data_IF_487912799476
#
_entry.id   IF_487912799476
#
_cell.length_a   1.000
_cell.length_b   1.000
_cell.length_c   1.000
_cell.angle_alpha   90.00
_cell.angle_beta   90.00
_cell.angle_gamma   90.00
#
_symmetry.space_group_name_H-M   'P 1'
#
loop_
_entity.id
_entity.type
_entity.pdbx_description
1 polymer ?
#
# COMPACT_ATOMS: atom_id res chain seq x y z
N UNK A 1 79.74 -46.80 46.63
CA UNK A 1 80.31 -45.62 46.70
C UNK A 1 79.58 -44.60 46.59
N UNK A 2 79.35 -43.71 46.84
CA UNK A 2 79.21 -42.20 46.95
C UNK A 2 78.10 -41.70 45.64
N UNK A 3 77.30 -41.22 45.94
CA UNK A 3 76.60 -40.02 46.09
C UNK A 3 76.93 -38.69 45.59
N UNK A 4 76.16 -38.12 44.50
CA UNK A 4 75.74 -36.46 44.75
C UNK A 4 74.39 -36.02 43.54
N UNK A 5 73.86 -36.19 43.68
CA UNK A 5 72.66 -34.65 43.92
C UNK A 5 72.68 -33.40 43.05
N UNK A 6 71.67 -32.86 42.40
CA UNK A 6 71.58 -31.65 42.46
C UNK A 6 71.29 -31.27 40.78
N UNK A 7 70.74 -30.42 40.35
CA UNK A 7 69.74 -29.77 41.09
C UNK A 7 68.08 -29.31 39.86
N UNK A 8 67.34 -29.07 39.93
CA UNK A 8 66.05 -28.50 39.37
C UNK A 8 66.24 -27.46 38.31
N UNK A 9 66.33 -27.06 37.72
CA UNK A 9 65.93 -25.86 37.03
C UNK A 9 64.15 -25.98 36.47
N UNK A 10 63.75 -25.05 37.13
CA UNK A 10 62.18 -24.36 36.68
C UNK A 10 62.35 -23.52 35.16
N UNK A 11 61.60 -24.00 34.22
CA UNK A 11 61.73 -23.00 33.31
C UNK A 11 60.48 -22.84 33.33
N UNK A 12 59.97 -21.13 34.05
CA UNK A 12 58.63 -20.30 33.86
C UNK A 12 58.25 -20.36 32.09
N UNK A 13 57.12 -20.91 31.77
CA UNK A 13 55.99 -20.45 30.75
C UNK A 13 55.43 -19.35 30.84
N UNK A 14 56.05 -18.39 30.83
CA UNK A 14 54.82 -17.13 30.12
C UNK A 14 53.74 -16.96 29.07
N UNK A 15 52.64 -17.51 30.05
CA UNK A 15 51.16 -17.30 28.53
C UNK A 15 51.22 -16.03 28.04
N UNK A 16 51.07 -16.03 26.69
CA UNK A 16 50.34 -15.57 25.63
C UNK A 16 49.30 -15.99 25.38
N UNK A 17 48.46 -15.19 26.35
CA UNK A 17 46.39 -15.59 26.32
C UNK A 17 46.22 -14.49 26.62
N UNK A 18 45.59 -13.62 25.45
CA UNK A 18 44.69 -12.66 26.26
C UNK A 18 44.63 -11.39 25.22
N UNK A 19 44.26 -11.17 23.80
CA UNK A 19 44.01 -10.64 23.06
C UNK A 19 42.87 -10.72 21.83
N UNK A 20 42.50 -12.16 21.93
CA UNK A 20 41.71 -12.52 20.54
C UNK A 20 40.10 -12.59 21.53
N UNK A 21 39.55 -12.38 22.45
CA UNK A 21 38.16 -12.41 22.99
C UNK A 21 37.52 -11.02 23.07
N UNK A 22 38.10 -9.73 23.35
CA UNK A 22 37.39 -8.32 23.20
C UNK A 22 37.12 -7.96 21.91
N UNK A 23 37.32 -8.45 20.47
CA UNK A 23 37.03 -8.12 19.47
C UNK A 23 35.79 -8.58 19.64
N UNK A 24 35.22 -9.76 19.49
CA UNK A 24 34.45 -10.77 19.03
C UNK A 24 33.13 -9.92 19.42
N UNK A 25 33.33 -9.89 21.54
CA UNK A 25 31.99 -9.60 22.02
C UNK A 25 31.98 -8.15 21.79
N UNK A 26 32.78 -7.06 20.71
CA UNK A 26 32.14 -5.69 20.38
C UNK A 26 31.42 -5.66 19.05
N UNK A 27 31.66 -6.81 18.19
CA UNK A 27 31.22 -6.85 17.23
C UNK A 27 29.96 -7.51 17.42
N UNK A 28 29.64 -8.74 18.07
CA UNK A 28 28.26 -9.03 18.27
C UNK A 28 27.67 -8.33 19.53
N UNK A 29 28.03 -7.61 20.13
CA UNK A 29 27.61 -6.01 20.60
C UNK A 29 26.82 -4.97 19.93
N UNK A 30 27.68 -4.50 18.81
CA UNK A 30 27.31 -3.62 17.32
C UNK A 30 26.18 -4.32 17.08
N UNK A 31 26.31 -4.86 16.16
CA UNK A 31 25.90 -6.25 15.63
C UNK A 31 24.16 -6.85 16.43
N UNK A 32 23.75 -6.86 17.72
CA UNK A 32 22.85 -6.82 18.33
C UNK A 32 22.17 -5.95 18.61
N UNK A 33 23.06 -4.65 18.93
CA UNK A 33 22.93 -2.76 18.99
C UNK A 33 21.89 -2.35 17.63
N UNK A 34 22.67 -2.74 16.65
CA UNK A 34 21.98 -2.62 15.01
C UNK A 34 20.75 -3.37 14.76
N UNK A 35 20.83 -4.08 15.11
CA UNK A 35 19.32 -5.50 15.19
C UNK A 35 18.10 -4.65 15.93
N UNK A 36 18.67 -4.90 17.33
CA UNK A 36 17.67 -3.98 18.18
C UNK A 36 16.90 -2.49 17.93
N UNK A 37 17.65 -2.12 16.66
CA UNK A 37 16.96 -0.16 16.77
C UNK A 37 16.69 -0.53 15.11
N UNK A 38 16.72 -1.76 14.39
CA UNK A 38 16.46 -1.97 12.57
C UNK A 38 14.72 -1.74 12.89
N UNK A 39 14.15 -0.98 12.17
CA UNK A 39 12.32 -0.84 12.18
C UNK A 39 12.01 -2.27 11.47
N UNK A 40 10.88 -2.62 11.93
CA UNK A 40 10.23 -3.96 11.36
C UNK A 40 9.35 -3.88 10.35
N UNK A 41 8.86 -2.34 10.40
CA UNK A 41 8.07 -1.96 9.74
C UNK A 41 8.13 -0.59 9.05
N UNK A 42 7.73 -0.44 8.08
CA UNK A 42 8.33 0.62 7.31
C UNK A 42 6.90 1.02 6.82
N UNK A 43 6.69 2.48 6.71
CA UNK A 43 5.66 3.15 6.21
C UNK A 43 5.89 4.03 4.97
N UNK A 44 5.57 4.03 3.96
CA UNK A 44 5.40 4.92 3.11
C UNK A 44 4.33 5.78 2.85
N UNK A 45 4.47 7.39 3.05
CA UNK A 45 3.38 8.59 2.52
C UNK A 45 3.90 9.44 1.03
N UNK A 46 3.19 9.29 0.65
CA UNK A 46 3.35 10.15 -0.55
C UNK A 46 3.14 11.29 -0.42
N UNK A 47 3.36 12.57 -0.60
CA UNK A 47 3.05 13.66 -0.70
C UNK A 47 2.86 14.74 -2.09
N UNK A 48 1.93 14.99 -2.48
CA UNK A 48 1.99 15.34 -4.01
C UNK A 48 2.53 16.53 -4.53
N UNK A 49 2.23 17.32 -3.43
CA UNK A 49 2.31 19.23 -3.36
C UNK A 49 3.86 19.22 -3.80
N UNK A 50 4.50 18.32 -2.35
CA UNK A 50 6.05 18.24 -2.41
C UNK A 50 6.70 17.55 -3.38
N UNK A 51 5.95 16.47 -4.38
CA UNK A 51 6.81 15.91 -4.85
C UNK A 51 7.64 14.72 -4.28
N UNK A 52 7.46 13.86 -3.08
CA UNK A 52 8.27 13.46 -1.93
C UNK A 52 7.40 12.51 -1.17
N UNK A 53 8.07 11.24 -1.14
CA UNK A 53 8.02 10.49 0.13
C UNK A 53 8.50 10.23 1.22
N UNK A 54 7.49 10.33 2.25
CA UNK A 54 7.94 10.14 3.51
C UNK A 54 8.46 8.71 4.13
N UNK A 55 9.30 8.50 4.65
CA UNK A 55 9.93 6.96 4.93
C UNK A 55 9.65 7.32 6.71
N UNK A 56 9.27 6.58 7.12
CA UNK A 56 8.48 6.29 8.56
C UNK A 56 9.02 4.84 9.32
N UNK A 57 9.68 5.15 10.46
CA UNK A 57 9.55 3.32 11.10
C UNK A 57 8.62 3.43 11.55
N UNK A 58 7.47 2.77 11.98
CA UNK A 58 6.50 2.05 12.94
C UNK A 58 7.08 1.37 13.42
N UNK A 59 6.78 1.78 14.94
CA UNK A 59 6.40 0.27 16.22
C UNK A 59 5.48 -0.26 16.38
N UNK A 60 5.13 -1.50 16.16
CA UNK A 60 4.33 -2.45 16.12
C UNK A 60 4.00 -2.66 17.46
N UNK A 61 4.26 -2.32 18.77
CA UNK A 61 3.26 -2.43 19.93
C UNK A 61 2.30 -1.55 19.97
N UNK A 62 2.60 -0.11 19.85
CA UNK A 62 2.70 1.22 19.89
C UNK A 62 1.86 1.83 18.88
N UNK A 63 2.27 1.76 17.64
CA UNK A 63 1.57 2.26 16.49
C UNK A 63 2.69 3.79 16.34
N UNK A 64 3.46 3.82 16.92
CA UNK A 64 4.08 5.41 16.97
C UNK A 64 4.95 5.24 16.01
N UNK A 65 5.05 6.50 15.08
CA UNK A 65 6.00 6.70 14.02
C UNK A 65 7.33 7.26 14.30
N UNK A 66 8.48 7.20 13.49
CA UNK A 66 9.82 8.09 13.44
C UNK A 66 10.31 8.41 12.41
N UNK A 67 9.87 9.80 11.73
CA UNK A 67 11.22 9.71 10.38
C UNK A 67 12.29 9.33 10.70
N UNK A 68 12.60 8.54 9.44
CA UNK A 68 13.47 8.10 8.68
C UNK A 68 13.86 8.57 7.68
N UNK A 69 13.31 9.13 6.69
CA UNK A 69 13.93 9.92 5.55
C UNK A 69 12.81 10.40 4.74
N UNK A 70 13.07 12.07 3.42
CA UNK A 70 12.20 12.37 2.92
C UNK A 70 12.94 12.47 1.75
N UNK A 71 12.25 11.23 0.53
CA UNK A 71 12.71 11.24 -0.59
C UNK A 71 12.01 11.88 -1.67
N UNK A 72 12.92 13.18 -2.44
CA UNK A 72 12.26 13.56 -3.56
C UNK A 72 11.40 12.16 -4.77
N UNK A 73 10.59 12.56 -5.20
CA UNK A 73 10.09 11.84 -6.52
C UNK A 73 10.25 12.49 -7.88
N UNK A 74 11.32 12.21 -8.35
CA UNK A 74 11.98 12.86 -9.35
C UNK A 74 11.45 12.42 -11.18
N UNK A 75 11.43 13.05 -12.01
CA UNK A 75 11.00 12.54 -13.51
C UNK A 75 10.29 14.21 -13.88
N UNK A 76 9.99 15.21 -13.11
CA UNK A 76 9.36 16.32 -13.72
C UNK A 76 9.52 17.30 -12.95
N UNK A 77 10.23 18.34 -13.35
CA UNK A 77 9.79 19.53 -12.84
C UNK A 77 8.49 20.72 -12.37
N UNK A 78 7.79 20.32 -13.29
CA UNK A 78 5.94 21.06 -12.81
C UNK A 78 5.60 19.99 -11.74
N UNK A 79 4.32 21.01 -11.52
CA UNK A 79 3.62 20.56 -10.17
C UNK A 79 3.02 19.28 -10.68
N UNK A 80 2.84 18.51 -9.03
CA UNK A 80 2.06 17.00 -9.88
C UNK A 80 0.67 17.54 -8.93
N UNK A 81 -0.15 17.17 -10.23
CA UNK A 81 -1.81 17.86 -9.67
C UNK A 81 -2.38 16.38 -8.42
N UNK A 82 -2.95 16.92 -7.92
CA UNK A 82 -3.68 16.19 -6.87
C UNK A 82 -3.60 14.79 -6.02
N UNK A 83 -2.43 14.27 -6.94
CA UNK A 83 -2.18 12.81 -6.10
C UNK A 83 -0.88 12.13 -6.60
N UNK A 84 0.18 11.59 -6.16
CA UNK A 84 0.88 10.53 -6.51
C UNK A 84 0.75 8.98 -5.71
N UNK A 85 -0.24 8.31 -6.67
CA UNK A 85 0.20 6.85 -6.23
C UNK A 85 1.01 6.16 -6.32
N UNK A 86 0.80 5.06 -5.60
CA UNK A 86 2.19 4.14 -5.15
C UNK A 86 1.87 3.00 -5.13
N UNK A 87 2.52 1.91 -5.35
CA UNK A 87 2.76 0.48 -5.27
C UNK A 87 3.67 -0.03 -5.09
N UNK A 88 3.72 -0.99 -3.96
CA UNK A 88 4.94 -1.72 -3.75
C UNK A 88 5.09 -3.32 -4.68
N UNK A 89 6.36 -3.77 -5.04
CA UNK A 89 6.19 -5.01 -5.36
C UNK A 89 5.73 -6.35 -4.61
N UNK A 90 5.34 -7.47 -5.06
CA UNK A 90 5.05 -8.39 -4.22
C UNK A 90 5.71 -8.71 -3.57
N UNK A 91 7.24 -8.81 -3.93
CA UNK A 91 8.34 -9.24 -2.77
C UNK A 91 9.06 -8.03 -1.82
N UNK A 92 8.41 -6.97 -1.93
CA UNK A 92 8.12 -6.06 -0.71
C UNK A 92 9.75 -5.09 -1.11
N UNK A 93 10.18 -5.57 -2.15
CA UNK A 93 11.63 -4.52 -2.62
C UNK A 93 11.91 -3.69 -3.43
N UNK A 94 10.55 -3.33 -3.65
CA UNK A 94 10.64 -2.21 -4.98
C UNK A 94 9.37 -1.03 -4.35
N UNK A 95 9.21 -0.17 -4.31
CA UNK A 95 8.23 1.06 -4.24
C UNK A 95 8.27 2.01 -5.80
N UNK A 96 7.27 1.87 -6.32
CA UNK A 96 6.48 2.78 -7.77
C UNK A 96 5.99 3.88 -7.19
N UNK A 97 6.46 4.65 -7.66
CA UNK A 97 5.57 5.99 -7.21
C UNK A 97 5.16 7.18 -8.68
N UNK A 98 4.40 7.74 -8.95
CA UNK A 98 3.47 7.94 -10.51
C UNK A 98 3.72 9.61 -9.96
N UNK A 99 4.76 10.18 -10.95
CA UNK A 99 3.97 11.41 -11.10
C UNK A 99 2.57 12.16 -11.94
N UNK A 100 1.93 12.95 -11.92
CA UNK A 100 1.18 12.70 -12.91
C UNK A 100 0.76 14.02 -13.55
N UNK A 101 2.19 14.71 -13.80
CA UNK A 101 2.42 15.67 -14.70
C UNK A 101 3.46 15.55 -15.71
N UNK A 102 3.81 16.13 -16.92
CA UNK A 102 4.35 15.47 -18.09
C UNK A 102 5.94 15.25 -17.88
N UNK A 103 6.41 14.49 -18.14
CA UNK A 103 5.82 13.18 -18.63
C UNK A 103 5.40 12.21 -17.92
N UNK A 104 4.91 12.44 -17.36
CA UNK A 104 4.28 11.37 -16.54
C UNK A 104 5.19 9.71 -15.60
N UNK A 105 6.27 10.61 -15.35
CA UNK A 105 6.92 9.28 -14.88
C UNK A 105 6.70 9.07 -13.67
N UNK A 106 6.49 7.00 -14.16
CA UNK A 106 6.87 6.13 -12.35
C UNK A 106 8.10 6.22 -12.51
N UNK A 107 8.70 6.58 -10.69
CA UNK A 107 9.90 6.36 -10.24
C UNK A 107 9.94 4.92 -9.60
N UNK A 108 10.61 4.02 -9.69
CA UNK A 108 11.25 2.86 -9.08
C UNK A 108 12.23 3.48 -8.07
N UNK A 109 11.98 2.72 -6.87
CA UNK A 109 12.58 3.15 -5.54
C UNK A 109 13.00 1.55 -5.25
N UNK A 110 14.49 1.02 -4.80
CA UNK A 110 14.46 -0.10 -3.90
C UNK A 110 14.23 0.24 -2.44
N UNK A 111 13.96 -0.66 -2.12
CA UNK A 111 13.54 -0.20 -0.38
C UNK A 111 14.54 -1.16 0.28
N UNK A 112 15.22 -0.91 1.17
CA UNK A 112 16.34 -1.23 1.80
C UNK A 112 15.74 -2.34 3.06
N UNK A 113 16.12 -3.45 3.28
CA UNK A 113 15.19 -4.31 4.11
C UNK A 113 15.85 -4.52 5.41
N UNK A 114 16.51 -3.68 5.54
CA UNK A 114 17.20 -3.47 7.15
C UNK A 114 16.43 -2.27 7.95
N UNK A 115 16.76 -1.28 6.80
CA UNK A 115 16.55 0.41 7.06
C UNK A 115 14.47 1.02 7.24
N UNK A 116 14.44 0.63 5.83
CA UNK A 116 13.30 0.66 4.96
C UNK A 116 13.36 1.79 4.47
N UNK A 117 14.78 2.41 3.90
CA UNK A 117 15.32 3.56 3.40
C UNK A 117 15.14 3.61 1.65
N UNK A 118 14.62 4.05 1.06
CA UNK A 118 14.53 4.42 -0.75
C UNK A 118 15.86 4.84 -1.66
N UNK A 119 16.74 3.69 -2.22
CA UNK A 119 17.13 4.16 -3.20
C UNK A 119 16.53 4.72 -4.34
N UNK A 120 16.59 5.43 -5.21
CA UNK A 120 15.75 5.45 -6.60
C UNK A 120 16.45 4.91 -7.38
N UNK A 121 16.02 4.14 -8.51
CA UNK A 121 16.54 3.47 -9.46
C UNK A 121 16.43 4.01 -10.78
N UNK A 122 15.19 4.19 -11.37
CA UNK A 122 14.62 4.87 -13.08
C UNK A 122 13.38 5.62 -12.05
N UNK A 123 13.46 6.90 -13.57
CA UNK A 123 12.45 7.23 -13.64
C UNK A 123 11.78 7.13 -14.99
N UNK A 124 10.59 6.65 -15.56
CA UNK A 124 9.99 5.66 -16.40
C UNK A 124 9.01 6.76 -16.98
N UNK A 125 9.08 7.58 -18.31
CA UNK A 125 7.61 7.85 -18.77
C UNK A 125 6.69 7.06 -19.27
N UNK A 126 5.16 7.27 -19.28
CA UNK A 126 4.10 6.53 -18.97
C UNK A 126 3.26 7.08 -20.21
N UNK A 127 2.33 6.65 -20.55
CA UNK A 127 1.34 7.36 -21.38
C UNK A 127 0.76 8.54 -20.97
N UNK A 128 0.27 8.33 -20.04
CA UNK A 128 -0.65 8.91 -18.83
C UNK A 128 -0.44 9.33 -17.47
N UNK A 129 -1.61 10.35 -17.08
CA UNK A 129 -1.09 10.29 -15.46
C UNK A 129 -2.38 9.33 -14.95
N UNK A 130 -1.83 8.15 -14.34
CA UNK A 130 -1.98 7.32 -13.55
C UNK A 130 -2.98 7.94 -12.00
N UNK A 131 -4.28 7.62 -12.29
CA UNK A 131 -5.02 7.73 -10.48
C UNK A 131 -4.63 6.58 -9.61
N UNK A 132 -4.47 5.57 -10.10
CA UNK A 132 -3.69 4.56 -9.13
C UNK A 132 -3.24 3.17 -10.29
N UNK A 133 -2.04 3.15 -9.37
CA UNK A 133 -1.23 1.64 -10.74
C UNK A 133 -1.34 0.50 -9.18
N UNK A 134 -0.72 -0.84 -9.83
CA UNK A 134 -0.41 -1.95 -9.20
C UNK A 134 -0.05 -2.59 -9.55
N UNK A 135 0.95 -3.37 -9.32
CA UNK A 135 1.90 -4.61 -9.09
C UNK A 135 1.07 -6.18 -9.25
N UNK A 136 1.25 -6.63 -10.26
CA UNK A 136 0.31 -8.15 -10.15
C UNK A 136 1.57 -8.71 -9.56
N UNK A 137 0.93 -10.31 -8.84
CA UNK A 137 1.63 -11.06 -7.62
C UNK A 137 2.93 -11.48 -8.27
N UNK A 138 3.45 -11.33 -9.76
CA UNK A 138 4.72 -12.05 -10.42
C UNK A 138 5.85 -11.10 -10.23
N UNK A 139 5.17 -9.96 -10.22
CA UNK A 139 6.20 -8.27 -9.87
C UNK A 139 6.76 -8.52 -11.39
N UNK A 140 5.86 -8.74 -12.85
CA UNK A 140 6.36 -8.32 -13.88
C UNK A 140 5.76 -7.78 -14.65
N UNK A 141 4.49 -6.92 -14.12
CA UNK A 141 3.49 -6.15 -14.94
C UNK A 141 3.42 -4.78 -13.33
N UNK A 142 3.12 -3.84 -14.25
CA UNK A 142 2.69 -2.86 -13.46
C UNK A 142 1.11 -2.21 -14.29
N UNK A 143 0.11 -2.79 -13.50
CA UNK A 143 -1.47 -2.15 -13.94
C UNK A 143 -1.82 -0.90 -13.73
N UNK A 144 -2.34 -0.03 -14.16
CA UNK A 144 -2.54 1.11 -14.25
C UNK A 144 -3.26 2.29 -14.89
N UNK A 145 -4.59 2.50 -13.89
CA UNK A 145 -6.06 3.36 -14.36
C UNK A 145 -5.63 4.70 -14.34
N UNK A 146 -5.85 5.12 -16.02
CA UNK A 146 -5.53 6.68 -15.92
C UNK A 146 -7.57 6.79 -15.88
N UNK A 147 -7.81 8.45 -15.15
CA UNK A 147 -8.56 8.94 -14.81
C UNK A 147 -9.28 10.02 -15.70
N UNK A 148 -7.94 10.39 -16.43
CA UNK A 148 -8.04 11.83 -17.56
C UNK A 148 -7.90 11.04 -18.87
N UNK A 149 -6.75 9.80 -19.24
CA UNK A 149 -6.63 9.42 -20.14
C UNK A 149 -7.70 8.09 -19.94
N UNK A 150 -8.86 8.46 -19.40
CA UNK A 150 -9.99 6.92 -19.77
C UNK A 150 -9.50 5.84 -20.49
N UNK A 151 -8.62 5.37 -19.24
CA UNK A 151 -7.34 3.76 -19.76
C UNK A 151 -7.50 3.28 -19.17
N UNK A 152 -7.00 1.56 -19.28
CA UNK A 152 -6.00 0.62 -18.45
C UNK A 152 -5.06 0.80 -19.45
N UNK A 153 -3.68 0.47 -18.25
CA UNK A 153 -2.45 0.48 -19.57
C UNK A 153 -1.45 -0.76 -18.39
N UNK A 154 -1.24 -1.54 -18.87
CA UNK A 154 0.08 -2.33 -18.32
C UNK A 154 1.28 -2.45 -18.96
N UNK A 155 2.36 -2.35 -17.86
CA UNK A 155 3.97 -1.98 -18.51
C UNK A 155 4.64 -3.35 -17.98
N UNK A 156 5.45 -3.66 -18.39
CA UNK A 156 6.05 -4.45 -18.56
C UNK A 156 7.05 -3.95 -17.00
N UNK A 157 7.71 -4.90 -16.43
CA UNK A 157 8.74 -4.76 -15.00
C UNK A 157 9.81 -5.34 -15.80
N UNK A 158 11.12 -4.96 -15.90
CA UNK A 158 12.17 -5.78 -16.38
C UNK A 158 12.82 -6.52 -15.14
N UNK A 159 13.96 -7.54 -15.76
CA UNK A 159 14.51 -8.23 -14.61
C UNK A 159 15.25 -7.41 -13.52
N UNK A 160 15.76 -6.06 -13.39
CA UNK A 160 15.92 -4.70 -12.41
C UNK A 160 15.10 -4.26 -11.70
N UNK A 161 13.83 -4.86 -12.17
CA UNK A 161 12.38 -3.96 -11.89
C UNK A 161 12.05 -3.04 -11.93
N UNK A 162 12.84 -2.21 -13.01
CA UNK A 162 11.99 -0.99 -13.50
C UNK A 162 10.92 -1.14 -14.47
N UNK A 163 9.92 -0.08 -14.26
CA UNK A 163 8.91 -0.43 -15.48
C UNK A 163 9.61 0.18 -16.70
N UNK A 164 8.68 -0.50 -17.66
CA UNK A 164 9.39 -0.14 -19.10
C UNK A 164 8.68 0.78 -19.78
N UNK A 165 9.13 1.34 -21.05
CA UNK A 165 7.96 2.52 -20.82
C UNK A 165 7.02 2.39 -22.14
N UNK A 166 7.05 1.34 -22.58
CA UNK A 166 6.04 0.78 -23.91
C UNK A 166 5.72 -0.60 -23.06
N UNK A 167 3.98 0.23 -23.15
CA UNK A 167 2.96 -1.02 -22.75
C UNK A 167 2.54 -2.02 -23.78
N UNK A 168 2.42 -2.83 -22.88
CA UNK A 168 2.00 -4.44 -23.32
C UNK A 168 0.61 -4.16 -23.97
N UNK A 169 0.19 -3.64 -23.03
CA UNK A 169 -1.72 -3.50 -23.51
C UNK A 169 -2.04 -1.88 -23.40
N UNK A 170 -2.98 -1.21 -23.88
CA UNK A 170 -3.76 -0.54 -23.63
C UNK A 170 -5.37 -0.70 -24.00
N UNK A 171 -5.88 -0.86 -22.72
CA UNK A 171 -7.57 -0.48 -23.03
C UNK A 171 -8.22 0.71 -22.50
N UNK A 172 -8.80 1.03 -23.98
CA UNK A 172 -9.89 2.19 -23.66
C UNK A 172 -10.90 2.24 -23.12
N UNK A 173 -11.55 2.73 -21.97
CA UNK A 173 -12.22 3.06 -20.91
C UNK A 173 -13.83 4.06 -21.47
N UNK A 174 -14.37 3.85 -20.76
CA UNK A 174 -15.56 5.09 -20.57
C UNK A 174 -14.47 6.32 -19.50
N UNK A 175 -14.95 7.76 -19.62
CA UNK A 175 -14.29 8.37 -19.09
C UNK A 175 -14.24 8.73 -17.07
N UNK A 176 -12.86 8.41 -16.76
CA UNK A 176 -12.51 8.34 -15.05
C UNK A 176 -12.17 6.63 -14.71
N UNK A 177 -11.34 6.37 -15.59
CA UNK A 177 -10.62 5.22 -14.80
C UNK A 177 -9.96 5.57 -13.77
N UNK A 178 -10.52 4.75 -12.24
CA UNK A 178 -10.17 5.10 -11.26
C UNK A 178 -9.07 4.13 -10.49
N UNK A 179 -9.42 3.43 -10.61
CA UNK A 179 -8.56 1.65 -9.47
C UNK A 179 -8.56 1.07 -10.44
N UNK A 180 -7.47 0.19 -10.10
CA UNK A 180 -7.07 -1.09 -10.95
C UNK A 180 -6.70 -2.02 -9.84
N UNK A 181 -7.50 -3.61 -9.41
CA UNK A 181 -7.18 -4.22 -8.90
C UNK A 181 -7.00 -5.85 -8.94
N UNK A 182 -6.14 -6.44 -8.93
CA UNK A 182 -5.73 -7.75 -9.17
C UNK A 182 -6.17 -8.49 -8.04
N UNK A 183 -6.61 -9.59 -8.48
CA UNK A 183 -6.85 -10.89 -7.25
C UNK A 183 -5.96 -11.18 -6.98
N UNK A 184 -5.58 -12.42 -6.09
CA UNK A 184 -4.44 -12.74 -5.21
C UNK A 184 -4.14 -14.52 -5.85
N UNK A 185 -4.56 -14.61 -6.84
CA UNK A 185 -4.80 -15.51 -7.56
C UNK A 185 -3.80 -15.04 -9.00
N UNK A 186 -3.89 -14.13 -9.24
CA UNK A 186 -3.28 -13.18 -10.40
C UNK A 186 -4.34 -13.82 -11.54
N UNK A 187 -5.60 -13.90 -11.48
CA UNK A 187 -6.47 -14.18 -12.78
C UNK A 187 -7.41 -13.02 -12.97
N UNK A 188 -7.65 -12.40 -12.60
CA UNK A 188 -8.59 -11.63 -12.63
C UNK A 188 -8.50 -9.88 -12.13
N UNK A 189 -8.83 -9.11 -13.10
CA UNK A 189 -8.67 -7.59 -12.93
C UNK A 189 -9.77 -6.69 -13.14
N UNK A 190 -10.26 -5.96 -11.69
CA UNK A 190 -11.11 -5.19 -11.42
C UNK A 190 -10.78 -3.93 -11.55
N UNK A 191 -11.44 -3.23 -12.38
CA UNK A 191 -11.27 -1.44 -12.88
C UNK A 191 -12.53 -0.90 -12.88
N UNK A 192 -12.41 -0.32 -11.48
CA UNK A 192 -13.79 0.66 -11.37
C UNK A 192 -13.56 2.00 -12.25
N UNK A 193 -14.61 2.17 -13.22
CA UNK A 193 -14.92 3.71 -13.94
C UNK A 193 -15.56 4.65 -13.43
N UNK A 194 -15.44 5.61 -12.76
CA UNK A 194 -16.10 6.39 -11.99
C UNK A 194 -17.51 7.11 -13.04
N UNK A 195 -16.98 7.82 -14.48
CA UNK A 195 -17.27 8.42 -15.33
C UNK A 195 -18.61 7.33 -16.12
N UNK A 196 -18.29 6.10 -15.81
CA UNK A 196 -18.94 4.51 -16.41
C UNK A 196 -20.06 4.14 -16.01
N UNK A 197 -19.93 4.16 -14.66
CA UNK A 197 -20.81 4.17 -13.25
C UNK A 197 -20.65 2.36 -13.71
N UNK A 198 -19.51 2.06 -14.03
CA UNK A 198 -19.18 0.62 -13.78
C UNK A 198 -18.17 0.71 -13.46
N UNK A 199 -17.92 -1.75 -13.00
CA UNK A 199 -16.45 -2.02 -12.67
C UNK A 199 -16.44 -2.41 -14.01
N UNK A 200 -15.45 -2.63 -14.83
CA UNK A 200 -14.95 -3.55 -15.64
C UNK A 200 -14.12 -4.92 -15.49
N UNK A 201 -14.42 -5.65 -15.73
CA UNK A 201 -13.86 -7.28 -15.28
C UNK A 201 -13.32 -7.77 -16.75
N UNK A 202 -12.08 -8.16 -16.25
CA UNK A 202 -10.83 -8.42 -16.87
C UNK A 202 -10.52 -10.20 -16.46
N UNK A 203 -10.01 -11.11 -17.09
CA UNK A 203 -9.18 -12.28 -17.14
C UNK A 203 -7.81 -11.86 -17.33
N UNK A 204 -7.00 -12.05 -16.92
CA UNK A 204 -5.44 -11.15 -16.76
C UNK A 204 -4.30 -12.62 -17.06
N UNK A 205 -3.84 -12.35 -18.08
CA UNK A 205 -2.39 -13.51 -18.39
C UNK A 205 -1.00 -13.20 -17.81
N UNK A 206 -0.48 -13.74 -16.70
CA UNK A 206 0.56 -13.12 -15.90
C UNK A 206 1.34 -13.63 -17.24
N UNK A 207 1.29 -14.43 -18.27
CA UNK A 207 2.43 -14.54 -18.90
C UNK A 207 3.10 -13.74 -20.24
N UNK A 208 2.10 -12.75 -20.72
CA UNK A 208 1.82 -11.75 -21.53
C UNK A 208 1.68 -10.37 -20.89
N UNK A 209 0.62 -10.60 -19.99
CA UNK A 209 0.78 -8.75 -19.49
C UNK A 209 -0.41 -8.38 -19.89
N UNK A 210 -1.46 -8.85 -20.46
CA UNK A 210 -2.46 -8.83 -21.06
C UNK A 210 -4.25 -9.83 -20.77
N UNK A 211 -4.99 -8.18 -21.11
CA UNK A 211 -6.25 -8.69 -20.18
C UNK A 211 -7.44 -9.00 -21.74
N UNK A 212 -8.16 -9.83 -21.03
CA UNK A 212 -9.38 -9.59 -21.67
C UNK A 212 -10.64 -9.71 -20.91
N UNK A 213 -12.30 -9.14 -21.83
CA UNK A 213 -13.24 -8.97 -20.93
C UNK A 213 -13.69 -10.40 -20.40
N UNK A 214 -14.32 -10.56 -18.78
CA UNK A 214 -15.12 -12.00 -19.14
C UNK A 214 -16.17 -11.58 -18.69
N UNK A 215 -17.41 -12.79 -19.19
CA UNK A 215 -18.35 -12.53 -19.00
C UNK A 215 -19.18 -11.38 -19.55
N UNK A 216 -19.70 -10.82 -19.40
CA UNK A 216 -20.22 -9.41 -20.10
C UNK A 216 -19.49 -8.15 -20.00
N UNK A 217 -18.52 -8.26 -19.82
CA UNK A 217 -17.35 -7.75 -19.16
C UNK A 217 -17.25 -6.00 -18.32
N UNK A 218 -18.59 -6.31 -17.40
CA UNK A 218 -18.88 -5.57 -16.82
C UNK A 218 -19.84 -5.45 -15.62
N UNK A 219 -19.51 -5.31 -14.64
CA UNK A 219 -20.76 -4.68 -13.91
C UNK A 219 -21.16 -4.07 -13.57
N UNK A 220 -22.80 -3.17 -13.96
CA UNK A 220 -23.30 -1.69 -13.80
C UNK A 220 -23.41 -1.72 -12.20
N UNK A 221 -22.74 -0.29 -12.27
CA UNK A 221 -23.62 0.26 -10.43
C UNK A 221 -24.87 1.35 -11.00
N UNK A 222 -25.22 2.22 -9.83
CA UNK A 222 -26.11 2.69 -9.91
C UNK A 222 -26.18 3.91 -10.45
N UNK A 223 -26.72 4.65 -11.39
CA UNK A 223 -26.44 5.68 -12.27
C UNK A 223 -26.12 7.21 -11.57
N UNK A 224 -24.82 7.70 -11.65
CA UNK A 224 -24.79 8.90 -11.39
C UNK A 224 -23.63 8.52 -9.59
N UNK A 225 -23.49 7.03 -9.12
CA UNK A 225 -23.13 6.51 -7.88
C UNK A 225 -21.40 7.03 -7.96
N UNK A 226 -20.70 6.80 -9.15
CA UNK A 226 -19.36 6.81 -9.08
C UNK A 226 -18.62 6.11 -8.79
N UNK A 227 -18.25 4.65 -9.06
CA UNK A 227 -17.42 4.01 -8.76
C UNK A 227 -16.04 4.22 -9.25
N UNK A 228 -15.43 4.22 -7.66
CA UNK A 228 -14.26 4.71 -7.49
C UNK A 228 -12.85 3.66 -6.96
N UNK A 229 -13.17 2.87 -5.95
CA UNK A 229 -12.20 1.87 -5.24
C UNK A 229 -12.37 0.86 -5.17
N UNK A 230 -12.51 -0.20 -5.75
CA UNK A 230 -12.41 -1.59 -4.69
C UNK A 230 -11.53 -2.29 -4.60
N UNK A 231 -11.68 -3.26 -3.16
CA UNK A 231 -10.56 -4.22 -2.52
C UNK A 231 -11.26 -5.64 -2.31
N UNK A 232 -10.52 -6.38 -2.16
CA UNK A 232 -10.94 -7.34 -2.46
C UNK A 232 -11.40 -8.03 -1.04
N UNK A 233 -12.17 -8.82 -0.80
CA UNK A 233 -11.89 -9.97 0.91
C UNK A 233 -10.69 -11.19 0.47
N UNK A 234 -10.17 -10.93 1.89
CA UNK A 234 -9.17 -12.21 2.40
C UNK A 234 -9.76 -13.40 2.01
N UNK A 235 -10.81 -14.01 1.85
CA UNK A 235 -11.14 -15.01 1.29
C UNK A 235 -11.82 -15.49 0.18
N UNK A 236 -11.12 -14.19 -0.89
CA UNK A 236 -11.43 -14.06 -2.29
C UNK A 236 -12.68 -14.21 -2.28
N UNK A 237 -14.23 -14.43 -1.48
CA UNK A 237 -15.47 -14.48 -2.13
C UNK A 237 -15.99 -13.40 -2.04
N UNK A 238 -15.81 -12.28 -1.64
CA UNK A 238 -16.09 -10.74 -1.74
C UNK A 238 -15.31 -9.71 -2.39
N UNK A 239 -15.84 -9.01 -3.21
CA UNK A 239 -15.62 -7.87 -3.33
C UNK A 239 -16.38 -6.36 -2.69
N UNK A 240 -15.44 -5.12 -2.75
CA UNK A 240 -16.23 -4.22 -2.33
C UNK A 240 -16.04 -3.36 -2.61
N UNK A 241 -17.14 -2.48 -3.04
CA UNK A 241 -16.65 -1.06 -3.86
C UNK A 241 -17.26 0.26 -3.23
N UNK A 242 -16.31 1.25 -2.88
CA UNK A 242 -16.94 2.49 -2.51
C UNK A 242 -17.13 3.49 -3.76
N UNK A 243 -18.19 4.05 -3.82
CA UNK A 243 -18.44 5.27 -4.79
C UNK A 243 -18.46 6.25 -4.37
N UNK A 244 -17.27 7.56 -5.46
CA UNK A 244 -17.03 8.84 -4.79
C UNK A 244 -18.22 9.81 -4.34
N UNK A 245 -19.31 9.48 -5.12
CA UNK A 245 -20.13 10.18 -5.41
C UNK A 245 -21.51 10.34 -4.65
N UNK A 246 -21.59 9.00 -4.16
CA UNK A 246 -22.98 8.77 -3.51
C UNK A 246 -22.16 8.17 -1.94
N UNK A 247 -20.96 7.72 -2.12
CA UNK A 247 -20.06 7.17 -0.63
C UNK A 247 -21.00 5.99 -0.31
N UNK A 248 -21.62 5.33 -1.44
CA UNK A 248 -22.31 4.24 -1.24
C UNK A 248 -21.24 2.64 -0.79
N UNK A 249 -21.41 1.80 -0.32
CA UNK A 249 -20.06 0.77 -0.69
C UNK A 249 -20.60 -0.21 -0.93
N UNK A 250 -20.77 -0.91 -2.22
CA UNK A 250 -21.44 -2.34 -2.71
C UNK A 250 -20.45 -3.50 -2.04
N UNK A 251 -21.57 -4.83 -1.79
CA UNK A 251 -20.30 -5.63 -1.53
C UNK A 251 -21.19 -6.58 -2.74
N UNK A 252 -19.87 -7.34 -3.56
CA UNK A 252 -20.08 -8.09 -4.45
C UNK A 252 -19.30 -9.42 -4.03
N UNK A 253 -20.30 -10.44 -4.80
CA UNK A 253 -19.93 -12.17 -4.66
C UNK A 253 -18.67 -12.42 -6.29
N UNK A 254 -17.77 -12.81 -5.90
CA UNK A 254 -17.07 -12.79 -6.57
C UNK A 254 -17.33 -14.50 -7.21
N UNK A 255 -17.33 -14.86 -8.52
CA UNK A 255 -17.46 -15.76 -8.84
C UNK A 255 -16.20 -16.48 -9.03
N UNK A 256 -16.25 -17.95 -9.25
CA UNK A 256 -15.15 -19.43 -9.95
C UNK A 256 -14.58 -18.42 -11.13
N UNK A 257 -15.16 -18.04 -12.12
CA UNK A 257 -15.03 -17.55 -13.24
C UNK A 257 -14.95 -15.68 -13.09
N UNK A 258 -14.67 -15.20 -12.11
CA UNK A 258 -14.17 -13.65 -11.65
C UNK A 258 -15.15 -12.95 -12.09
N UNK A 259 -16.13 -13.24 -12.38
CA UNK A 259 -17.56 -12.21 -12.66
C UNK A 259 -18.28 -11.56 -11.35
N UNK A 260 -18.47 -10.61 -11.73
CA UNK A 260 -19.38 -10.06 -10.50
C UNK A 260 -20.84 -10.16 -10.16
N UNK A 261 -21.05 -10.55 -9.02
CA UNK A 261 -22.16 -10.17 -9.16
C UNK A 261 -23.16 -9.30 -7.12
N UNK A 262 -23.80 -7.78 -7.80
CA UNK A 262 -24.02 -7.54 -6.63
C UNK A 262 -25.05 -8.28 -5.31
N UNK A 263 -24.56 -8.15 -4.38
CA UNK A 263 -25.04 -8.59 -3.01
C UNK A 263 -25.89 -7.79 -2.27
N UNK A 264 -25.71 -6.41 -1.93
CA UNK A 264 -25.88 -5.56 -1.39
C UNK A 264 -25.31 -4.24 -1.26
N UNK A 265 -25.72 -2.89 -0.87
CA UNK A 265 -25.05 -1.96 -0.77
C UNK A 265 -25.64 -1.47 1.03
N UNK A 266 -24.65 -0.62 1.28
CA UNK A 266 -24.39 0.58 2.45
C UNK A 266 -24.27 2.03 1.88
N UNK A 267 -25.10 2.68 2.43
CA UNK A 267 -25.21 4.13 2.50
C UNK A 267 -23.67 4.60 3.78
N UNK A 268 -23.21 5.43 3.66
CA UNK A 268 -22.17 5.91 4.83
C UNK A 268 -22.77 7.22 4.85
N UNK A 269 -24.02 7.45 5.03
CA UNK A 269 -24.79 8.61 5.40
C UNK A 269 -24.43 10.13 4.64
N UNK A 270 -24.89 11.51 5.58
CA UNK A 270 -24.83 12.25 5.76
C UNK A 270 -23.44 13.24 5.25
N UNK A 271 -23.41 13.46 3.98
CA UNK A 271 -22.03 14.39 3.98
C UNK A 271 -22.32 15.63 3.42
N UNK A 272 -23.05 16.39 4.35
CA UNK A 272 -23.03 18.14 4.86
C UNK A 272 -23.42 18.80 3.48
N UNK A 273 -24.59 18.21 2.87
CA UNK A 273 -25.46 18.76 1.89
C UNK A 273 -24.79 19.11 0.26
N UNK A 274 -23.17 18.64 0.11
CA UNK A 274 -22.65 18.10 -1.06
C UNK A 274 -23.45 17.65 -1.83
N UNK A 275 -23.09 18.49 -3.37
CA UNK A 275 -23.77 17.16 -4.37
C UNK A 275 -23.15 16.13 -4.60
N UNK A 276 -21.85 15.51 -3.95
CA UNK A 276 -20.83 14.49 -3.75
C UNK A 276 -20.47 14.47 -2.81
N UNK A 277 -20.50 13.51 -1.82
CA UNK A 277 -19.80 12.98 -0.81
C UNK A 277 -18.41 13.42 -1.02
N UNK A 278 -17.67 12.89 -1.87
CA UNK A 278 -16.08 12.40 -2.73
C UNK A 278 -15.74 11.60 -1.48
N UNK A 279 -16.02 10.23 -1.44
CA UNK A 279 -15.89 9.45 -0.69
C UNK A 279 -14.14 9.09 -1.77
N UNK A 280 -13.08 8.39 -1.03
CA UNK A 280 -12.12 7.84 -1.33
C UNK A 280 -11.65 6.77 -1.34
N UNK A 281 -11.28 6.04 -0.32
CA UNK A 281 -10.56 4.89 -0.17
C UNK A 281 -11.36 3.79 0.27
N UNK A 282 -10.95 2.80 0.21
CA UNK A 282 -11.69 1.55 0.96
C UNK A 282 -10.67 0.01 1.28
N UNK A 283 -10.72 -0.26 2.37
CA UNK A 283 -9.93 -1.33 3.12
C UNK A 283 -10.57 -2.38 3.98
N UNK A 284 -10.04 -3.27 3.41
CA UNK A 284 -11.13 -4.60 4.62
C UNK A 284 -9.52 -4.79 5.40
N UNK A 285 -9.57 -5.61 6.91
CA UNK A 285 -9.02 -5.54 7.54
C UNK A 285 -8.01 -7.07 7.16
N UNK A 286 -6.79 -7.43 6.82
CA UNK A 286 -6.25 -8.84 7.04
C UNK A 286 -6.75 -10.15 7.35
N UNK A 287 -7.80 -10.14 8.25
CA UNK A 287 -8.44 -11.10 9.57
C UNK A 287 -9.79 -11.06 8.41
N UNK A 288 -9.70 -10.47 7.54
CA UNK A 288 -11.68 -9.82 7.12
C UNK A 288 -12.79 -9.79 7.85
N UNK A 289 -12.51 -9.73 9.02
CA UNK A 289 -13.65 -9.19 9.86
C UNK A 289 -13.94 -7.66 9.72
N UNK A 290 -13.33 -6.70 9.22
CA UNK A 290 -13.84 -5.29 9.46
C UNK A 290 -13.52 -4.81 7.96
N UNK A 291 -13.90 -3.69 7.54
CA UNK A 291 -14.05 -3.02 6.51
C UNK A 291 -13.94 -1.50 6.87
N UNK A 292 -13.37 -0.38 5.94
CA UNK A 292 -13.28 1.03 6.96
C UNK A 292 -13.17 1.78 5.07
N UNK A 293 -13.94 2.98 4.82
CA UNK A 293 -13.87 3.39 3.62
C UNK A 293 -14.09 5.40 4.41
N UNK A 294 -13.05 5.65 3.45
CA UNK A 294 -13.04 7.15 3.62
C UNK A 294 -13.96 8.25 3.24
N UNK A 295 -14.39 9.69 3.35
CA UNK A 295 -15.30 10.19 2.91
C UNK A 295 -14.71 11.49 3.05
N UNK A 296 -14.13 12.57 2.19
CA UNK A 296 -13.35 13.60 2.11
C UNK A 296 -14.43 14.78 2.80
N UNK A 297 -15.74 14.87 2.25
CA UNK A 297 -16.63 15.98 2.54
C UNK A 297 -16.55 16.51 4.05
N UNK A 298 -17.15 15.01 4.77
CA UNK A 298 -16.89 15.04 6.63
C UNK A 298 -16.20 14.85 6.95
N UNK A 299 -14.58 14.40 6.41
CA UNK A 299 -13.55 14.17 7.33
C UNK A 299 -13.39 12.79 8.34
N UNK A 300 -14.07 11.68 7.26
CA UNK A 300 -14.60 10.98 8.32
C UNK A 300 -14.07 9.76 7.99
N UNK A 301 -13.73 8.37 8.78
CA UNK A 301 -13.83 7.24 8.69
C UNK A 301 -14.92 6.30 8.87
N UNK A 302 -15.46 5.49 8.08
CA UNK A 302 -16.41 4.68 8.71
C UNK A 302 -16.17 2.86 8.64
N UNK A 303 -16.42 2.62 9.43
CA UNK A 303 -16.21 1.16 9.67
C UNK A 303 -17.60 0.30 9.88
N UNK A 304 -17.06 -0.66 9.40
CA UNK A 304 -18.48 -1.83 8.74
C UNK A 304 -17.78 -3.62 9.50
N UNK A 305 -18.86 -3.76 10.15
CA UNK A 305 -18.25 -5.31 10.19
C UNK A 305 -18.78 -6.41 8.95
N UNK A 306 -17.79 -7.43 8.74
CA UNK A 306 -18.59 -7.89 7.78
C UNK A 306 -18.50 -9.42 8.05
N UNK A 307 -19.85 -9.82 7.38
CA UNK A 307 -20.50 -11.01 7.63
C UNK A 307 -19.77 -11.85 6.98
N UNK A 308 -19.18 -13.25 7.35
CA UNK A 308 -18.49 -13.97 7.18
C UNK A 308 -19.05 -15.10 6.12
N UNK A 309 -20.08 -15.14 6.06
CA UNK A 309 -20.67 -16.41 5.24
C UNK A 309 -21.61 -15.33 3.71
N UNK A 310 -21.85 -14.12 4.39
CA UNK A 310 -22.75 -13.43 3.57
C UNK A 310 -22.31 -11.94 2.89
N UNK A 311 -20.63 -11.91 3.50
CA UNK A 311 -20.28 -10.75 3.17
C UNK A 311 -20.79 -9.05 3.36
N UNK A 312 -21.74 -9.27 3.73
CA UNK A 312 -22.49 -7.82 4.28
C UNK A 312 -22.16 -7.40 5.08
N UNK A 313 -22.50 -6.50 5.26
CA UNK A 313 -21.78 -5.06 5.55
C UNK A 313 -22.71 -4.49 6.97
N UNK A 314 -22.60 -4.56 8.27
CA UNK A 314 -23.37 -3.87 9.25
C UNK A 314 -22.37 -2.71 10.11
N UNK A 315 -23.05 -1.54 9.58
CA UNK A 315 -21.87 -0.12 10.49
C UNK A 315 -21.55 -0.35 11.70
N UNK A 316 -20.24 -0.53 12.10
CA UNK A 316 -19.91 0.07 13.42
C UNK A 316 -19.30 1.42 13.85
N UNK A 317 -18.95 2.04 13.67
CA UNK A 317 -18.86 3.55 13.85
C UNK A 317 -18.48 4.58 13.07
N UNK A 318 -18.57 5.82 13.02
CA UNK A 318 -17.78 6.86 11.85
C UNK A 318 -16.82 8.10 13.13
N UNK A 319 -15.86 8.10 12.34
CA UNK A 319 -14.96 8.37 13.24
C UNK A 319 -13.91 9.73 12.70
N UNK A 320 -13.95 10.72 13.09
CA UNK A 320 -13.29 12.14 12.58
C UNK A 320 -12.08 11.67 12.21
N UNK A 321 -11.09 12.19 11.08
CA UNK A 321 -9.78 12.18 10.77
C UNK A 321 -9.42 13.42 10.30
N UNK A 322 -8.56 12.83 9.47
CA UNK A 322 -7.31 14.28 8.82
C UNK A 322 -8.50 15.18 7.88
N UNK A 323 -8.09 16.18 7.72
CA UNK A 323 -9.08 17.02 6.86
C UNK A 323 -9.26 16.90 5.16
N UNK A 324 -10.11 16.37 4.39
CA UNK A 324 -9.82 15.56 2.88
C UNK A 324 -9.26 14.61 2.88
N UNK A 325 -9.54 13.50 3.76
CA UNK A 325 -8.91 12.32 3.88
C UNK A 325 -9.02 11.02 2.46
N UNK A 326 -7.96 11.60 1.83
CA UNK A 326 -7.81 10.77 0.55
C UNK A 326 -7.33 9.66 0.23
N UNK A 327 -6.59 9.17 0.98
CA UNK A 327 -6.17 7.58 1.39
C UNK A 327 -5.35 7.50 2.78
N UNK A 328 -5.75 6.14 3.01
CA UNK A 328 -5.58 5.17 4.17
C UNK A 328 -4.85 4.14 4.21
N UNK A 329 -4.42 3.40 5.19
CA UNK A 329 -4.07 1.89 4.66
C UNK A 329 -3.81 1.10 5.89
N UNK A 330 -3.88 -0.04 6.38
CA UNK A 330 -4.06 -0.90 7.64
C UNK A 330 -2.86 -1.47 7.55
N UNK A 331 -2.28 -1.52 8.63
CA UNK A 331 -1.21 -2.45 8.81
C UNK A 331 -1.37 -3.68 8.94
N UNK A 332 -0.20 -4.53 8.45
CA UNK A 332 -0.48 -5.87 8.11
C UNK A 332 -0.62 -6.91 8.65
N UNK A 333 -0.79 -6.44 10.43
CA UNK A 333 -1.42 -7.11 11.36
C UNK A 333 -2.79 -6.96 11.78
N UNK A 334 -3.66 -5.78 10.76
CA UNK A 334 -4.91 -5.56 11.26
C UNK A 334 -5.24 -4.84 12.60
N UNK A 335 -3.72 -4.47 13.02
CA UNK A 335 -3.95 -3.22 14.31
C UNK A 335 -3.94 -1.93 14.29
N UNK A 336 -3.53 -1.21 13.19
CA UNK A 336 -3.56 -0.05 12.69
C UNK A 336 -4.15 0.84 11.44
N UNK A 337 -4.91 1.71 11.51
CA UNK A 337 -5.65 2.16 10.17
C UNK A 337 -4.68 3.57 10.30
N UNK A 338 -3.69 4.10 9.38
CA UNK A 338 -2.93 5.21 8.82
C UNK A 338 -3.63 5.87 7.91
N UNK A 339 -4.49 6.99 8.40
CA UNK A 339 -5.05 8.26 7.41
C UNK A 339 -3.97 9.50 6.88
N UNK A 340 -4.18 10.16 6.27
CA UNK A 340 -3.84 11.02 5.66
C UNK A 340 -4.77 11.88 4.63
N UNK A 341 -4.81 13.12 5.48
CA UNK A 341 -5.77 14.59 4.82
C UNK A 341 -4.73 15.05 3.91
N UNK A 342 -5.45 15.43 2.58
CA UNK A 342 -4.30 16.36 1.48
C UNK A 342 -4.33 18.03 2.26
N UNK A 343 -5.93 18.38 3.04
CA UNK A 343 -5.63 19.52 3.64
C UNK A 343 -5.01 20.12 4.72
N UNK A 344 -4.98 19.10 5.60
CA UNK A 344 -4.67 19.16 7.21
C UNK A 344 -2.76 18.83 7.04
N UNK A 345 -2.02 18.44 5.82
CA UNK A 345 -0.91 17.97 5.37
C UNK A 345 -0.58 16.99 6.87
N UNK A 346 -1.34 16.22 7.41
CA UNK A 346 -0.72 15.43 8.11
C UNK A 346 -1.48 14.23 8.25
N UNK A 347 -0.77 13.21 9.27
CA UNK A 347 -1.52 11.87 9.34
C UNK A 347 -1.73 11.77 10.62
N UNK A 348 -3.04 10.64 10.78
CA UNK A 348 -3.61 10.32 12.18
C UNK A 348 -3.56 9.00 12.03
N UNK A 349 -2.84 8.34 13.06
CA UNK A 349 -2.73 6.91 13.21
C UNK A 349 -3.84 6.54 14.16
N UNK A 350 -4.61 5.61 13.99
CA UNK A 350 -6.05 5.06 14.50
C UNK A 350 -5.33 2.91 14.84
N UNK A 351 -5.42 3.02 16.19
CA UNK A 351 -5.77 1.82 16.69
C UNK A 351 -6.85 1.17 16.43
N UNK A 352 -7.37 -0.20 16.18
CA UNK A 352 -8.02 -1.11 15.60
C UNK A 352 -8.25 -1.95 16.88
N UNK A 353 -9.57 -1.76 17.61
CA UNK A 353 -10.11 -2.98 18.29
C UNK A 353 -10.13 -4.26 17.90
N UNK A 354 -9.96 -5.30 17.75
CA UNK A 354 -9.57 -6.41 17.53
C UNK A 354 -11.10 -7.25 17.76
N UNK A 355 -11.88 -6.61 18.49
CA UNK A 355 -13.09 -7.47 19.02
C UNK A 355 -14.61 -6.76 17.79
N UNK A 356 -14.32 -5.58 18.02
CA UNK A 356 -15.39 -4.18 18.00
C UNK A 356 -15.15 -3.61 16.27
N UNK A 357 -13.70 -3.39 15.73
CA UNK A 357 -13.12 -2.81 15.00
C UNK A 357 -13.59 -1.19 14.84
N UNK A 358 -13.72 -0.63 16.69
CA UNK A 358 -13.83 0.61 17.11
C UNK A 358 -12.13 1.51 16.70
N UNK A 359 -12.20 2.91 16.45
CA UNK A 359 -11.04 2.78 16.25
C UNK A 359 -10.69 4.07 17.30
N UNK A 360 -9.45 4.26 17.56
CA UNK A 360 -9.49 5.15 18.89
C UNK A 360 -7.73 5.65 17.90
N UNK A 361 -7.84 7.06 18.47
CA UNK A 361 -6.55 7.67 18.08
C UNK A 361 -5.15 7.22 18.83
N UNK A 362 -4.35 7.19 18.14
CA UNK A 362 -2.95 6.17 18.50
C UNK A 362 -1.86 7.37 18.45
N UNK A 363 -1.79 8.43 17.62
CA UNK A 363 -0.88 9.29 17.29
C UNK A 363 -1.34 9.99 16.08
N UNK A 364 -0.33 11.02 16.02
CA UNK A 364 -0.90 12.25 14.95
C UNK A 364 0.70 13.28 14.33
N UNK A 365 0.76 12.64 13.21
CA UNK A 365 2.10 13.07 12.66
C UNK A 365 1.91 14.66 11.63
N UNK A 366 2.84 15.31 11.89
CA UNK A 366 2.91 16.16 10.20
C UNK A 366 3.45 15.86 8.75
N UNK A 367 3.05 16.45 7.58
CA UNK A 367 3.64 15.30 6.58
C UNK A 367 3.67 16.05 5.60
N UNK A 368 4.47 15.76 4.43
CA UNK A 368 5.00 16.70 3.51
C UNK A 368 3.27 17.52 3.16
N UNK A 369 3.41 18.58 1.77
CA UNK A 369 2.08 18.89 1.17
C UNK A 369 1.46 18.25 0.31
N UNK A 370 0.26 17.77 0.68
CA UNK A 370 -1.06 17.09 0.08
C UNK A 370 -0.72 15.43 0.26
N UNK A 371 -0.24 14.92 1.22
CA UNK A 371 -0.44 13.39 1.17
C UNK A 371 -1.52 12.79 1.35
N UNK A 372 -1.38 11.70 0.44
CA UNK A 372 -2.55 10.85 -0.12
C UNK A 372 -2.76 9.60 -0.37
N UNK A 373 -1.51 9.06 -0.26
CA UNK A 373 -1.21 7.53 -0.01
C UNK A 373 -0.40 7.34 0.67
N UNK A 374 -0.96 5.65 1.46
CA UNK A 374 0.06 4.87 2.28
C UNK A 374 0.45 3.92 2.13
N UNK A 375 1.78 3.45 1.70
CA UNK A 375 2.03 1.93 1.49
C UNK A 375 2.85 1.55 3.05
N UNK A 376 2.18 0.79 3.58
CA UNK A 376 2.64 -0.15 4.56
C UNK A 376 3.61 -1.43 4.82
N UNK A 377 4.94 -1.79 5.03
CA UNK A 377 5.60 -2.86 4.54
C UNK A 377 6.43 -3.73 5.66
N UNK A 378 5.95 -5.20 6.01
CA UNK A 378 7.03 -5.26 6.98
C UNK A 378 8.02 -5.62 6.18
N UNK A 379 9.23 -5.74 6.94
CA UNK A 379 11.01 -5.47 6.64
C UNK A 379 11.14 -6.62 6.42
N UNK A 380 11.00 -7.69 7.68
CA UNK A 380 11.48 -9.12 7.79
C UNK A 380 10.87 -9.83 7.36
N UNK A 381 9.74 -9.86 6.36
CA UNK A 381 8.69 -11.40 5.89
C UNK A 381 10.70 -11.16 5.04
N UNK A 382 10.29 -12.90 4.70
CA UNK A 382 11.32 -13.52 3.82
C UNK A 382 10.12 -13.81 2.63
N UNK A 383 10.40 -14.27 1.60
CA UNK A 383 9.22 -14.82 0.56
C UNK A 383 8.41 -15.06 0.70
N UNK A 384 6.89 -14.82 0.35
CA UNK A 384 5.49 -15.31 0.52
C UNK A 384 5.73 -16.70 -0.12
N UNK A 385 5.66 -17.55 0.54
CA UNK A 385 6.10 -18.82 -0.04
C UNK A 385 4.45 -19.54 -1.03
#
# INVERSE_FOLDING_TARGET
>A
MQRRRMGRRRVMALGLGGAASLGTNILTGRQKAMAANSPETAVYVSNAGSKEVFVLAMNRATGALDLIEKVPVPGTDKPSPASLPMATSPNKRLLYAQLRSEPYPVSTFAIDKTTGKLTHLAATPLVDQMAYINCDRTGKFLLCASYVGAKLAIYPINAQGIVEAKATQIVDTKPKAHCVVIDSGNTHVYLPVLGGDEVLEFDFDPAKGTVTPIGPGQVATKAGAGPRHFTIHPNKRWGYLITETTATIGTYAIATDGTLSEVAFVETGDYNGKDSAAASDIHVTPDGKFLYGAVRTTSTLHGYKIDPGKGTLTPIGRWPTETTPRGFNIDPRGKYLLSVGMDSNAMTVHAIDPASGELAPAGHYPMGTQPNWVEIVDLQYGPVR
#
